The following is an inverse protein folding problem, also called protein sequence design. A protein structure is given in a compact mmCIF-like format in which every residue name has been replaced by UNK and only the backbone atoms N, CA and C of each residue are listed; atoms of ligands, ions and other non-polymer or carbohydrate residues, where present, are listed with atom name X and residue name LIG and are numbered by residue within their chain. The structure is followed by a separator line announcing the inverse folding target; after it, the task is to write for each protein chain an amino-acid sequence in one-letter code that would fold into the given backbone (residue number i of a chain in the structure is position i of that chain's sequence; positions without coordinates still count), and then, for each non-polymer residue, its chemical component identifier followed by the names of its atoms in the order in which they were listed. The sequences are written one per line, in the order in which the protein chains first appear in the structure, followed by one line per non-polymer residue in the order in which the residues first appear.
data_IF_323995351041
#
_entry.id   IF_323995351041
#
_cell.length_a   1.000
_cell.length_b   1.000
_cell.length_c   1.000
_cell.angle_alpha   90.00
_cell.angle_beta   90.00
_cell.angle_gamma   90.00
#
_symmetry.space_group_name_H-M   'P 1'
#
loop_
_entity.id
_entity.type
_entity.pdbx_description
1 polymer ?
#
# COMPACT_ATOMS: atom_id res chain seq x y z
N UNK A 1 9.24 -28.01 62.66
CA UNK A 1 8.53 -26.92 61.93
C UNK A 1 9.13 -26.43 60.75
N UNK A 2 8.33 -25.80 59.88
CA UNK A 2 8.69 -25.26 58.51
C UNK A 2 9.47 -24.31 58.48
N UNK A 3 10.85 -24.71 57.02
CA UNK A 3 11.42 -23.71 56.71
C UNK A 3 10.74 -23.22 55.96
N UNK A 4 10.25 -21.99 55.69
CA UNK A 4 10.00 -21.05 53.98
C UNK A 4 11.14 -20.83 53.42
N UNK A 5 11.69 -20.60 52.36
CA UNK A 5 12.75 -19.93 51.35
C UNK A 5 11.50 -19.10 50.46
N UNK A 6 12.04 -17.74 50.70
CA UNK A 6 11.02 -16.68 48.99
C UNK A 6 11.87 -17.12 48.43
N UNK A 7 11.25 -17.78 47.51
CA UNK A 7 11.53 -18.03 46.05
C UNK A 7 10.80 -16.91 45.31
N UNK A 8 11.25 -15.69 45.00
CA UNK A 8 11.38 -14.77 43.89
C UNK A 8 10.62 -15.06 42.39
N UNK A 9 9.31 -15.27 42.76
CA UNK A 9 8.62 -15.49 41.34
C UNK A 9 9.08 -14.14 40.41
N UNK A 10 9.44 -14.07 39.56
CA UNK A 10 9.09 -13.32 38.72
C UNK A 10 8.22 -13.51 37.48
N UNK A 11 7.25 -12.84 37.75
CA UNK A 11 5.75 -13.15 37.20
C UNK A 11 6.22 -11.65 35.86
N UNK A 12 6.27 -12.42 34.89
CA UNK A 12 6.40 -11.75 33.67
C UNK A 12 4.97 -11.63 33.25
N UNK A 13 4.49 -10.81 33.24
CA UNK A 13 2.92 -10.24 32.60
C UNK A 13 3.36 -9.76 31.41
N UNK A 14 2.94 -11.55 31.04
CA UNK A 14 3.10 -10.97 29.59
C UNK A 14 1.22 -10.60 29.44
N UNK A 15 1.25 -9.43 29.46
CA UNK A 15 -0.11 -8.73 29.14
C UNK A 15 -0.24 -8.52 27.51
N UNK A 16 -1.32 -9.98 27.34
CA UNK A 16 -1.28 -10.37 25.99
C UNK A 16 -2.51 -9.54 25.89
N UNK A 17 -2.40 -8.21 25.55
CA UNK A 17 -3.27 -7.19 24.72
C UNK A 17 -3.18 -7.86 23.34
N UNK A 18 -4.00 -8.95 22.91
CA UNK A 18 -4.64 -8.98 21.49
C UNK A 18 -5.58 -7.49 21.50
N UNK A 19 -5.39 -6.97 20.32
CA UNK A 19 -5.50 -5.31 19.91
C UNK A 19 -7.25 -5.91 19.68
N UNK A 20 -8.44 -4.65 19.72
CA UNK A 20 -9.71 -4.93 20.14
C UNK A 20 -9.97 -5.27 18.04
N UNK A 21 -10.04 -6.65 18.17
CA UNK A 21 -10.70 -7.52 16.70
C UNK A 21 -11.69 -8.00 16.44
N UNK A 22 -12.62 -7.45 17.81
CA UNK A 22 -13.50 -7.66 17.77
C UNK A 22 -14.45 -6.68 16.67
N UNK A 23 -14.31 -7.41 15.32
CA UNK A 23 -15.39 -6.62 14.11
C UNK A 23 -16.93 -6.84 14.76
N UNK A 24 -17.71 -5.59 14.46
CA UNK A 24 -18.88 -5.81 15.08
C UNK A 24 -20.08 -7.04 15.01
N UNK A 25 -19.85 -8.01 15.69
CA UNK A 25 -20.94 -9.31 15.53
C UNK A 25 -22.52 -9.36 15.48
N UNK A 26 -22.52 -7.78 15.02
CA UNK A 26 -23.79 -7.54 14.45
C UNK A 26 -23.67 -5.93 13.81
N UNK A 27 -23.76 -6.33 12.45
CA UNK A 27 -23.05 -5.22 11.57
C UNK A 27 -23.21 -5.78 10.39
N UNK A 28 -22.08 -6.93 9.70
CA UNK A 28 -21.83 -7.71 9.00
C UNK A 28 -20.65 -6.78 8.04
N UNK A 29 -20.81 -7.01 6.38
CA UNK A 29 -19.92 -6.38 5.63
C UNK A 29 -20.56 -5.06 5.23
N UNK A 30 -21.65 -4.98 5.30
CA UNK A 30 -22.41 -3.65 4.82
C UNK A 30 -21.67 -2.59 5.71
N UNK A 31 -21.03 -2.76 6.88
CA UNK A 31 -20.72 -1.49 7.27
C UNK A 31 -19.20 -0.95 6.77
N UNK A 32 -18.89 -1.95 5.81
CA UNK A 32 -18.03 -1.47 4.99
C UNK A 32 -17.95 -0.36 3.49
N UNK A 33 -19.58 -0.78 3.10
CA UNK A 33 -19.85 -0.17 2.04
C UNK A 33 -20.31 0.91 2.00
N UNK A 34 -19.94 2.39 1.31
CA UNK A 34 -20.52 3.81 1.04
C UNK A 34 -21.67 3.65 1.18
N UNK A 35 -22.19 4.28 2.40
CA UNK A 35 -23.88 4.65 2.96
C UNK A 35 -24.57 5.63 2.34
N UNK A 36 -23.86 6.57 1.50
CA UNK A 36 -23.62 7.93 0.71
C UNK A 36 -24.22 8.19 -0.45
N UNK A 37 -24.65 8.88 -1.66
CA UNK A 37 -25.09 9.53 -2.79
C UNK A 37 -24.35 8.84 -3.91
N UNK A 38 -23.19 9.15 -3.79
CA UNK A 38 -21.44 9.06 -3.97
C UNK A 38 -20.82 8.40 -2.65
N UNK A 39 -19.57 7.82 -4.35
CA UNK A 39 -18.16 7.36 -3.39
C UNK A 39 -17.15 8.17 -4.51
N UNK A 40 -16.49 8.90 -3.50
CA UNK A 40 -15.49 9.19 -4.10
C UNK A 40 -13.91 8.63 -3.74
N UNK A 41 -12.88 8.00 -4.49
CA UNK A 41 -11.94 7.50 -4.04
C UNK A 41 -10.60 8.44 -4.83
N UNK A 42 -9.53 8.61 -3.69
CA UNK A 42 -8.40 9.45 -3.93
C UNK A 42 -7.19 8.39 -3.80
N UNK A 43 -6.50 7.50 -4.75
CA UNK A 43 -6.02 6.87 -4.72
C UNK A 43 -4.47 6.83 -4.52
N UNK A 44 -3.13 7.06 -3.87
CA UNK A 44 -1.67 6.73 -3.80
C UNK A 44 -1.53 5.23 -3.76
N UNK A 45 -0.74 4.39 -4.24
CA UNK A 45 0.12 3.55 -3.66
C UNK A 45 -0.43 2.21 -4.53
N UNK A 46 0.13 1.17 -3.87
CA UNK A 46 -0.88 -0.37 -4.73
C UNK A 46 -1.52 -0.86 -3.08
N UNK A 47 -1.51 -1.04 -2.00
CA UNK A 47 -2.73 -1.57 -1.12
C UNK A 47 -3.97 -0.56 -1.37
N UNK A 48 -3.83 0.37 -1.04
CA UNK A 48 -5.16 1.77 -1.67
C UNK A 48 -5.40 1.11 -2.82
N UNK A 49 -5.13 0.98 -3.97
CA UNK A 49 -5.08 1.11 -5.40
C UNK A 49 -6.13 -0.84 -5.13
N UNK A 50 -5.15 -1.05 -4.74
CA UNK A 50 -5.83 -3.08 -4.59
C UNK A 50 -7.55 -3.13 -3.81
N UNK A 51 -6.88 -2.03 -2.65
CA UNK A 51 -8.33 -2.64 -1.53
C UNK A 51 -9.60 -2.14 -2.61
N UNK A 52 -9.35 -0.51 -2.84
CA UNK A 52 -10.45 -0.01 -3.66
C UNK A 52 -10.73 -0.41 -5.19
N UNK A 53 -10.00 -1.17 -5.80
CA UNK A 53 -10.31 -2.59 -7.11
C UNK A 53 -11.47 -3.64 -6.19
N UNK A 54 -10.72 -4.07 -5.79
CA UNK A 54 -11.71 -5.07 -4.66
C UNK A 54 -13.14 -4.82 -4.24
N UNK A 55 -12.95 -3.65 -3.28
CA UNK A 55 -14.17 -2.74 -2.98
C UNK A 55 -15.27 -2.35 -3.59
N UNK A 56 -14.66 -1.74 -4.90
CA UNK A 56 -16.08 -1.83 -6.00
C UNK A 56 -16.83 -2.58 -6.71
N UNK A 57 -16.54 -3.65 -6.06
CA UNK A 57 -17.93 -4.97 -6.39
C UNK A 57 -18.76 -5.57 -5.08
N UNK A 58 -18.34 -4.47 -3.99
CA UNK A 58 -18.90 -4.99 -2.79
C UNK A 58 -20.54 -3.81 -2.93
N UNK A 59 -20.62 -2.97 -3.46
CA UNK A 59 -21.63 -2.36 -3.66
C UNK A 59 -21.58 -1.56 -5.42
N UNK A 60 -23.14 -1.20 -5.43
CA UNK A 60 -23.30 -0.52 -6.28
C UNK A 60 -23.78 1.03 -6.64
N UNK A 61 -23.15 1.86 -5.01
CA UNK A 61 -22.90 2.93 -5.23
C UNK A 61 -22.50 3.82 -6.04
N UNK A 62 -22.72 4.91 -6.85
CA UNK A 62 -22.14 5.59 -8.30
C UNK A 62 -21.44 6.04 -7.45
N UNK A 63 -19.40 6.02 -8.25
CA UNK A 63 -18.23 6.10 -7.44
C UNK A 63 -17.44 6.77 -8.90
N UNK A 64 -16.83 7.97 -8.06
CA UNK A 64 -15.64 8.44 -9.15
C UNK A 64 -14.39 8.16 -8.47
N UNK A 65 -13.68 8.25 -9.56
CA UNK A 65 -12.09 7.08 -8.78
C UNK A 65 -10.72 8.06 -9.59
N UNK A 66 -9.86 8.54 -8.74
CA UNK A 66 -8.47 8.80 -9.43
C UNK A 66 -7.52 7.74 -8.73
N UNK A 67 -6.75 7.68 -9.20
CA UNK A 67 -5.74 7.03 -8.73
C UNK A 67 -4.10 7.01 -9.88
N UNK A 68 -2.91 6.57 -8.84
CA UNK A 68 -1.92 7.22 -9.15
C UNK A 68 -1.33 6.04 -10.31
N UNK A 69 -2.18 4.57 -10.53
CA UNK A 69 -1.86 3.47 -10.63
C UNK A 69 -2.94 2.93 -11.93
N UNK A 70 -4.03 4.11 -12.55
CA UNK A 70 -4.38 2.95 -13.53
C UNK A 70 -4.06 2.04 -14.47
N UNK A 71 -2.94 2.04 -14.96
CA UNK A 71 -2.31 0.65 -16.01
C UNK A 71 -2.72 -0.18 -14.95
N UNK A 72 -3.04 -0.45 -13.15
CA UNK A 72 -3.37 -2.20 -12.83
C UNK A 72 -4.81 -2.21 -12.77
N UNK A 73 -5.39 -1.60 -13.73
CA UNK A 73 -6.80 -1.93 -13.92
C UNK A 73 -7.07 -2.28 -15.58
N UNK A 74 -7.77 -3.21 -15.66
CA UNK A 74 -8.66 -3.33 -17.00
C UNK A 74 -9.74 -3.27 -16.89
N UNK A 75 -10.09 -1.66 -17.45
CA UNK A 75 -11.20 -1.34 -17.50
C UNK A 75 -12.59 -2.06 -17.80
N UNK A 76 -12.22 -2.75 -18.93
CA UNK A 76 -13.45 -3.65 -19.35
C UNK A 76 -14.07 -4.15 -18.58
N UNK A 77 -13.60 -4.91 -17.06
CA UNK A 77 -14.08 -5.67 -16.41
C UNK A 77 -14.15 -4.97 -14.64
N UNK A 78 -14.05 -3.64 -14.87
CA UNK A 78 -14.25 -2.98 -13.57
C UNK A 78 -16.29 -2.35 -13.58
N UNK A 79 -16.95 -2.42 -12.10
CA UNK A 79 -17.83 -2.56 -12.39
C UNK A 79 -18.39 -0.77 -12.74
N UNK A 80 -19.68 -0.93 -13.54
CA UNK A 80 -20.46 0.00 -14.09
C UNK A 80 -20.86 1.04 -13.65
N UNK A 81 -20.82 0.90 -12.15
CA UNK A 81 -21.01 2.52 -11.50
C UNK A 81 -19.70 2.66 -10.96
N UNK A 82 -18.90 2.73 -11.51
CA UNK A 82 -16.94 2.94 -11.49
C UNK A 82 -16.52 3.95 -12.25
N UNK A 83 -16.41 5.75 -12.24
CA UNK A 83 -16.24 6.01 -12.89
C UNK A 83 -14.65 6.65 -12.92
N UNK A 84 -13.70 5.84 -14.06
CA UNK A 84 -12.44 6.57 -13.59
C UNK A 84 -12.15 7.18 -14.12
N UNK A 85 -11.28 8.03 -13.64
CA UNK A 85 -10.73 9.44 -14.07
C UNK A 85 -9.32 9.86 -14.58
N UNK A 86 -8.93 9.35 -16.14
CA UNK A 86 -7.42 9.67 -16.01
C UNK A 86 -6.71 11.03 -16.07
N UNK A 87 -6.36 11.28 -15.48
CA UNK A 87 -5.41 12.88 -15.21
C UNK A 87 -4.37 12.48 -14.53
N UNK A 88 -3.23 12.56 -15.95
CA UNK A 88 -1.87 12.35 -15.59
C UNK A 88 -1.09 13.87 -15.26
N UNK A 89 -2.06 14.94 -15.20
CA UNK A 89 -1.41 16.21 -14.85
C UNK A 89 -1.69 15.98 -13.31
N UNK A 90 -2.37 15.70 -13.26
CA UNK A 90 -3.29 15.83 -11.58
C UNK A 90 -1.75 14.64 -10.40
N UNK A 91 -1.53 13.56 -11.37
CA UNK A 91 -0.37 12.40 -11.38
C UNK A 91 0.72 13.84 -11.45
N UNK A 92 1.11 14.01 -12.06
CA UNK A 92 2.36 14.88 -12.23
C UNK A 92 2.76 15.88 -11.47
N UNK A 93 1.59 16.84 -10.68
CA UNK A 93 1.69 17.39 -9.76
C UNK A 93 1.98 17.19 -8.61
N UNK A 94 1.53 15.87 -8.44
CA UNK A 94 1.53 14.68 -6.79
C UNK A 94 2.90 14.36 -6.95
N UNK A 95 3.87 14.03 -8.03
CA UNK A 95 5.21 13.61 -7.81
C UNK A 95 5.75 15.13 -7.65
N UNK A 96 5.80 16.48 -7.93
CA UNK A 96 6.04 17.68 -8.12
C UNK A 96 6.12 18.42 -7.16
N UNK A 97 5.76 18.33 -6.59
CA UNK A 97 5.03 19.59 -5.04
C UNK A 97 5.54 19.96 -4.53
N UNK A 98 5.94 21.44 -4.37
CA UNK A 98 6.37 22.05 -3.55
C UNK A 98 5.58 23.13 -2.89
N UNK A 99 6.22 24.12 -2.63
CA UNK A 99 5.33 25.73 -1.75
C UNK A 99 4.57 26.08 -2.63
N UNK A 100 3.88 25.46 -3.95
CA UNK A 100 3.40 26.38 -4.87
C UNK A 100 1.95 25.12 -5.13
N UNK A 101 1.82 23.89 -4.37
CA UNK A 101 1.00 23.50 -4.38
C UNK A 101 0.08 23.65 -5.13
N UNK A 102 -1.49 24.27 -3.96
CA UNK A 102 -2.61 24.67 -4.47
C UNK A 102 -2.79 26.12 -5.39
N UNK A 103 -1.75 26.90 -5.99
CA UNK A 103 -1.72 27.69 -7.11
C UNK A 103 -1.03 26.55 -8.04
N UNK A 104 -0.91 25.65 -8.35
CA UNK A 104 0.16 24.39 -9.48
C UNK A 104 -1.59 24.23 -9.96
N UNK A 105 -2.00 23.69 -8.57
CA UNK A 105 -3.44 22.61 -9.00
C UNK A 105 -4.58 23.76 -9.76
N UNK A 106 -4.84 24.93 -9.11
CA UNK A 106 -6.15 26.34 -9.58
C UNK A 106 -5.29 26.41 -10.71
N UNK A 107 -4.15 26.29 -11.16
CA UNK A 107 -3.86 26.98 -12.42
C UNK A 107 -3.97 26.07 -13.75
N UNK A 108 -4.16 24.36 -13.31
CA UNK A 108 -4.35 23.37 -14.04
C UNK A 108 -5.49 22.71 -14.24
N UNK A 109 -6.64 23.17 -12.95
CA UNK A 109 -7.80 22.88 -12.92
C UNK A 109 -8.64 21.20 -13.78
N UNK A 110 -7.37 20.48 -13.22
CA UNK A 110 -7.28 19.00 -14.10
C UNK A 110 -8.98 18.36 -14.01
N UNK A 111 -8.56 17.35 -15.20
CA UNK A 111 -9.94 16.83 -15.36
C UNK A 111 -10.43 16.24 -14.03
N UNK A 112 -10.01 15.58 -13.01
CA UNK A 112 -10.42 15.30 -11.74
C UNK A 112 -11.64 16.41 -10.90
N UNK A 113 -10.70 17.33 -10.85
CA UNK A 113 -11.85 18.70 -10.42
C UNK A 113 -12.96 19.29 -11.64
N UNK A 114 -12.51 19.17 -12.55
CA UNK A 114 -14.07 19.42 -13.24
C UNK A 114 -15.21 18.40 -12.89
N UNK A 115 -14.38 17.72 -13.11
CA UNK A 115 -15.95 16.19 -12.82
C UNK A 115 -16.39 16.21 -11.42
N UNK A 116 -15.55 16.44 -10.63
CA UNK A 116 -16.38 17.24 -9.12
C UNK A 116 -16.69 18.37 -9.08
N UNK A 117 -16.08 19.81 -9.40
CA UNK A 117 -17.30 20.72 -9.91
C UNK A 117 -18.98 20.43 -10.57
N UNK A 118 -18.81 19.58 -11.75
CA UNK A 118 -19.64 18.98 -12.27
C UNK A 118 -20.46 18.37 -10.91
N UNK A 119 -20.22 17.54 -10.81
CA UNK A 119 -20.63 16.62 -9.30
C UNK A 119 -21.52 16.87 -8.53
N UNK A 120 -21.02 18.34 -8.16
CA UNK A 120 -21.76 18.96 -7.23
C UNK A 120 -22.20 20.31 -7.70
N UNK A 121 -21.85 20.58 -9.02
CA UNK A 121 -23.15 21.57 -9.55
C UNK A 121 -24.93 20.82 -9.86
N UNK A 122 -24.53 19.31 -10.10
CA UNK A 122 -25.72 18.53 -10.67
C UNK A 122 -26.39 18.50 -9.42
N UNK A 123 -25.63 18.09 -8.06
CA UNK A 123 -25.97 17.61 -6.73
C UNK A 123 -25.78 17.99 -5.29
N UNK A 124 -25.67 19.13 -5.08
CA UNK A 124 -25.45 20.15 -4.15
C UNK A 124 -25.77 20.01 -2.96
N UNK A 125 -27.03 19.33 -2.77
CA UNK A 125 -27.30 18.30 -1.22
C UNK A 125 -26.42 16.82 -1.44
N UNK A 126 -26.11 16.89 -2.12
CA UNK A 126 -25.65 15.23 -2.05
C UNK A 126 -24.13 14.76 -0.72
N UNK A 127 -24.26 13.90 -0.24
CA UNK A 127 -23.38 13.37 0.41
C UNK A 127 -22.45 12.05 -0.06
N UNK A 128 -21.22 12.03 0.17
CA UNK A 128 -19.97 11.35 -0.28
C UNK A 128 -19.30 10.56 1.06
N UNK A 129 -18.94 9.65 0.11
CA UNK A 129 -18.00 8.29 1.03
C UNK A 129 -16.43 9.08 0.17
N UNK A 130 -15.67 9.47 1.40
CA UNK A 130 -14.42 9.99 0.52
C UNK A 130 -13.26 8.66 1.26
N UNK A 131 -12.99 8.00 0.44
CA UNK A 131 -11.74 7.18 0.42
C UNK A 131 -10.41 7.92 -0.54
N UNK A 132 -9.18 8.28 0.77
CA UNK A 132 -8.46 9.05 0.38
C UNK A 132 -7.62 8.25 1.24
N UNK A 133 -5.87 8.14 0.00
CA UNK A 133 -4.50 7.80 0.95
C UNK A 133 -4.11 8.43 1.90
N UNK A 134 -3.91 7.88 3.19
CA UNK A 134 -2.99 9.08 4.52
C UNK A 134 -1.93 9.92 3.87
N UNK A 135 -1.48 9.69 3.39
CA UNK A 135 -0.43 10.66 2.27
C UNK A 135 -0.69 11.73 2.27
N UNK A 136 -2.13 11.67 1.08
CA UNK A 136 -2.12 12.97 0.89
C UNK A 136 -3.73 13.09 1.21
N UNK A 137 -4.15 13.37 2.14
CA UNK A 137 -5.68 13.90 2.64
C UNK A 137 -5.64 15.27 2.85
N UNK A 138 -4.42 15.92 2.09
CA UNK A 138 -4.86 17.74 1.61
C UNK A 138 -5.65 17.32 0.45
N UNK A 139 -5.60 16.54 -0.42
CA UNK A 139 -6.97 16.45 -1.60
C UNK A 139 -8.20 16.52 -0.74
N UNK A 140 -8.75 16.31 0.21
CA UNK A 140 -10.04 16.76 0.55
C UNK A 140 -10.49 18.09 1.21
N UNK A 141 -9.63 18.57 2.11
CA UNK A 141 -10.48 20.28 2.00
C UNK A 141 -9.82 20.57 0.60
N UNK A 142 -9.03 20.51 -0.25
CA UNK A 142 -8.53 20.97 -1.45
C UNK A 142 -10.08 20.90 -2.44
N UNK A 143 -10.65 19.63 -2.51
CA UNK A 143 -11.52 19.38 -3.81
C UNK A 143 -13.11 19.53 -3.01
N UNK A 144 -13.09 19.32 -2.08
CA UNK A 144 -14.61 19.66 -1.11
C UNK A 144 -14.86 20.54 -0.20
N UNK A 145 -13.61 20.85 0.62
CA UNK A 145 -14.22 22.26 1.54
C UNK A 145 -14.44 23.45 1.03
N UNK A 146 -13.22 23.46 0.23
CA UNK A 146 -13.26 24.82 -0.75
C UNK A 146 -14.07 24.99 -1.90
N UNK A 147 -14.99 23.87 -1.98
CA UNK A 147 -15.87 24.05 -3.12
C UNK A 147 -17.57 24.09 -2.44
N UNK A 148 -17.54 24.40 -0.77
CA UNK A 148 -18.62 24.65 -0.12
C UNK A 148 -19.77 23.71 0.36
N UNK A 149 -18.68 22.21 0.24
CA UNK A 149 -19.19 20.81 0.59
C UNK A 149 -18.95 20.79 2.14
N UNK A 150 -19.96 20.95 3.10
CA UNK A 150 -20.26 20.69 4.13
C UNK A 150 -19.10 19.43 4.53
N UNK A 151 -18.40 19.49 6.44
CA UNK A 151 -17.74 18.50 6.54
C UNK A 151 -18.98 17.19 6.59
N UNK A 152 -20.28 17.45 7.17
CA UNK A 152 -21.27 16.65 7.55
C UNK A 152 -21.68 15.66 6.27
N UNK A 153 -21.37 16.53 4.92
CA UNK A 153 -21.83 15.90 3.76
C UNK A 153 -20.51 15.16 3.53
N UNK A 154 -19.69 14.73 4.42
CA UNK A 154 -18.34 13.71 4.03
C UNK A 154 -18.27 12.59 5.16
N UNK A 155 -18.47 11.20 4.70
CA UNK A 155 -17.84 10.25 5.84
C UNK A 155 -16.23 9.75 5.12
N UNK A 156 -15.36 10.08 6.10
CA UNK A 156 -13.72 10.12 5.36
C UNK A 156 -13.55 8.85 5.74
N UNK A 157 -12.82 7.98 4.49
CA UNK A 157 -12.44 6.81 4.93
C UNK A 157 -10.98 6.47 4.45
N UNK A 158 -9.71 6.60 5.40
CA UNK A 158 -8.53 6.56 4.66
C UNK A 158 -7.76 5.46 4.83
N UNK A 159 -7.15 5.50 3.60
CA UNK A 159 -6.48 3.70 3.78
C UNK A 159 -4.96 4.41 3.19
N UNK A 160 -4.17 3.59 4.22
CA UNK A 160 -3.14 3.48 4.72
C UNK A 160 -2.40 2.93 3.76
N UNK A 161 -1.63 3.54 2.98
CA UNK A 161 -0.30 3.17 2.00
C UNK A 161 1.00 2.85 3.08
N UNK A 162 1.49 2.97 4.21
CA UNK A 162 2.03 2.40 4.95
C UNK A 162 3.16 3.86 5.49
N UNK A 163 2.18 5.16 5.82
CA UNK A 163 3.31 6.26 5.95
C UNK A 163 3.92 6.52 7.85
N UNK A 164 4.96 7.58 7.25
CA UNK A 164 5.61 8.02 8.56
C UNK A 164 4.46 7.98 9.80
N UNK A 165 3.63 8.64 9.38
CA UNK A 165 2.95 9.15 10.67
C UNK A 165 2.92 7.76 12.27
N UNK A 166 2.91 6.72 11.71
CA UNK A 166 2.98 5.68 12.33
C UNK A 166 4.06 5.41 13.23
N UNK A 167 5.15 6.06 12.99
CA UNK A 167 6.57 5.69 13.39
C UNK A 167 6.91 7.14 14.07
N UNK A 168 6.50 8.38 13.78
CA UNK A 168 6.98 9.49 14.41
C UNK A 168 5.47 9.51 15.81
N UNK A 169 4.57 9.08 15.78
CA UNK A 169 3.70 9.77 17.18
C UNK A 169 4.11 8.30 18.34
N UNK A 170 4.57 7.42 17.42
CA UNK A 170 5.58 6.12 18.47
C UNK A 170 6.35 6.37 18.95
N UNK A 171 7.64 7.83 18.53
CA UNK A 171 8.82 8.08 19.05
C UNK A 171 8.01 8.89 19.82
N UNK A 172 7.51 10.41 19.20
CA UNK A 172 6.98 11.25 20.31
C UNK A 172 5.33 11.80 20.19
N UNK A 173 5.07 11.16 20.43
CA UNK A 173 3.26 11.47 20.52
C UNK A 173 3.23 13.35 21.03
N UNK A 174 3.57 13.51 21.11
CA UNK A 174 3.63 14.88 21.83
C UNK A 174 2.82 15.90 20.38
N UNK A 175 4.06 15.89 19.47
CA UNK A 175 3.91 16.09 18.05
C UNK A 175 2.44 16.57 17.76
N UNK A 176 1.38 15.56 18.24
CA UNK A 176 -0.30 15.50 17.54
C UNK A 176 -0.98 16.67 17.63
N UNK A 177 -0.62 17.11 19.05
CA UNK A 177 -1.79 18.42 19.31
C UNK A 177 -1.21 19.48 18.65
N UNK A 178 0.10 19.55 18.46
CA UNK A 178 1.08 20.96 17.46
C UNK A 178 0.28 20.51 15.62
N UNK A 179 0.41 19.53 15.38
CA UNK A 179 -0.01 18.79 14.13
C UNK A 179 -1.49 19.07 13.65
N UNK A 180 -2.31 18.74 14.98
CA UNK A 180 -3.75 19.46 14.79
C UNK A 180 -4.04 20.92 14.82
N UNK A 181 -3.17 21.39 15.41
CA UNK A 181 -3.16 22.77 14.97
C UNK A 181 -2.73 23.30 13.56
N UNK A 182 -1.89 22.71 12.64
CA UNK A 182 -1.14 22.95 11.70
C UNK A 182 -2.28 22.87 10.54
N UNK A 183 -2.87 21.27 10.77
CA UNK A 183 -3.47 21.04 10.25
C UNK A 183 -4.86 21.67 9.88
N UNK A 184 -5.65 22.60 11.22
CA UNK A 184 -6.84 23.40 10.89
C UNK A 184 -6.05 24.41 10.10
N UNK A 185 -5.13 25.16 9.87
CA UNK A 185 -4.32 26.22 9.44
C UNK A 185 -4.63 25.23 8.09
N UNK A 186 -4.18 24.44 7.40
CA UNK A 186 -4.00 23.97 6.43
C UNK A 186 -5.21 24.15 5.63
N UNK A 187 -6.21 23.26 6.54
CA UNK A 187 -7.52 23.32 5.95
C UNK A 187 -8.19 24.69 5.50
N UNK A 188 -7.88 25.66 6.91
CA UNK A 188 -8.46 27.17 6.53
C UNK A 188 -7.90 28.18 5.51
N UNK A 189 -6.29 27.35 5.33
CA UNK A 189 -5.71 27.66 4.00
C UNK A 189 -6.52 27.35 2.58
N UNK A 190 -6.57 26.03 2.74
CA UNK A 190 -7.17 25.66 1.40
C UNK A 190 -8.74 26.04 0.70
N UNK A 191 -9.47 26.29 2.12
CA UNK A 191 -10.64 26.54 2.04
C UNK A 191 -11.11 28.24 1.75
N UNK A 192 -9.98 29.10 2.37
CA UNK A 192 -10.44 30.63 1.67
C UNK A 192 -9.35 31.27 1.45
N UNK A 193 -8.07 30.69 0.84
CA UNK A 193 -7.00 30.98 -0.24
C UNK A 193 -5.92 30.20 -0.42
N UNK A 194 -6.65 28.80 -1.55
CA UNK A 194 -5.97 27.48 -1.92
C UNK A 194 -4.48 28.26 -2.42
N UNK A 195 -4.76 29.16 -3.60
CA UNK A 195 -3.57 29.54 -3.70
C UNK A 195 -2.32 29.55 -2.76
N UNK A 196 -2.38 29.68 -1.81
CA UNK A 196 -1.40 29.46 -0.20
C UNK A 196 -1.06 27.97 0.09
N UNK A 197 -1.94 27.22 -0.51
CA UNK A 197 -1.43 25.65 0.11
C UNK A 197 -0.08 25.37 -0.70
N UNK A 198 0.55 25.11 0.49
CA UNK A 198 2.24 24.15 0.44
C UNK A 198 2.11 22.36 0.77
N UNK A 199 3.37 22.44 0.22
CA UNK A 199 3.76 21.00 0.34
C UNK A 199 3.34 20.50 1.72
N UNK A 200 2.19 19.45 1.55
CA UNK A 200 1.26 18.56 3.07
C UNK A 200 2.95 17.60 3.53
N UNK A 201 2.58 16.85 4.43
CA UNK A 201 3.89 16.32 4.80
C UNK A 201 2.61 14.61 5.63
N UNK A 202 3.32 13.33 4.89
CA UNK A 202 2.63 12.07 5.69
C UNK A 202 2.53 12.35 7.13
N UNK A 203 3.20 12.62 7.45
CA UNK A 203 3.28 13.01 8.92
C UNK A 203 2.15 13.41 9.70
N UNK A 204 1.42 14.74 8.77
CA UNK A 204 0.15 14.89 9.61
C UNK A 204 -1.24 13.90 9.20
N UNK A 205 -0.87 12.58 8.75
CA UNK A 205 -1.95 11.96 7.94
C UNK A 205 -2.92 11.38 9.59
N UNK A 206 -2.77 11.20 11.18
CA UNK A 206 -3.47 10.72 11.86
C UNK A 206 -3.73 12.02 12.35
N UNK A 207 -3.60 13.68 12.88
CA UNK A 207 -3.82 14.82 12.74
C UNK A 207 -5.06 14.75 11.76
N UNK A 208 -5.04 14.86 10.46
CA UNK A 208 -5.55 14.97 9.43
C UNK A 208 -6.95 14.20 10.12
N UNK A 209 -7.12 13.14 9.70
CA UNK A 209 -7.96 12.11 10.60
C UNK A 209 -8.34 12.87 11.77
N UNK A 210 -8.51 12.98 12.57
CA UNK A 210 -9.08 13.17 13.63
C UNK A 210 -9.41 14.60 13.61
N UNK A 211 -8.71 15.86 12.77
CA UNK A 211 -9.71 16.69 12.33
C UNK A 211 -10.60 16.45 11.81
N UNK A 212 -10.94 15.96 10.79
CA UNK A 212 -12.15 15.65 9.92
C UNK A 212 -12.98 14.49 10.12
N UNK A 213 -12.46 13.97 11.59
CA UNK A 213 -13.73 12.87 12.14
C UNK A 213 -13.56 11.41 11.02
N UNK A 214 -12.21 11.30 10.82
CA UNK A 214 -11.90 9.97 9.63
C UNK A 214 -11.77 9.08 10.33
N UNK A 215 -11.81 7.98 9.72
CA UNK A 215 -11.66 6.06 9.64
C UNK A 215 -10.36 5.60 9.16
N UNK A 216 -9.43 5.00 9.78
CA UNK A 216 -8.47 4.34 8.85
C UNK A 216 -8.52 3.28 8.70
N UNK A 217 -8.23 2.92 7.74
CA UNK A 217 -7.67 1.48 7.38
C UNK A 217 -6.58 0.58 7.05
N UNK A 218 -6.04 0.27 8.32
CA UNK A 218 -4.94 -0.18 8.25
C UNK A 218 -4.32 -1.22 7.92
N UNK A 219 -3.39 -1.46 7.56
CA UNK A 219 -2.74 -3.20 6.43
C UNK A 219 -2.80 -3.92 7.32
N UNK A 220 -2.11 -3.48 8.36
CA UNK A 220 -1.76 -4.41 9.32
C UNK A 220 -1.95 -3.93 11.16
N UNK A 221 -1.94 -4.49 12.53
CA UNK A 221 -2.00 -4.37 13.17
C UNK A 221 -0.86 -3.57 13.80
N UNK A 222 0.19 -3.81 13.51
CA UNK A 222 1.63 -3.29 13.53
C UNK A 222 1.78 -1.50 13.08
N UNK A 223 0.71 -1.66 12.17
CA UNK A 223 0.45 0.03 11.73
C UNK A 223 -0.09 0.84 12.48
N UNK A 224 -0.37 0.66 13.88
CA UNK A 224 -1.20 1.22 14.76
C UNK A 224 -0.47 1.20 16.51
N UNK A 225 -0.44 -0.50 16.91
CA UNK A 225 -0.30 -0.94 18.14
C UNK A 225 0.56 -0.15 18.85
N UNK A 226 1.00 -0.32 20.05
CA UNK A 226 1.44 0.55 20.47
C UNK A 226 1.75 2.42 20.31
N UNK A 227 1.21 3.07 19.24
CA UNK A 227 1.06 4.26 19.05
C UNK A 227 -0.43 4.81 19.70
N UNK A 228 -0.24 5.47 20.96
CA UNK A 228 -1.25 5.44 22.06
C UNK A 228 -2.24 6.43 21.18
N UNK A 229 -1.89 7.28 20.36
CA UNK A 229 -2.68 8.26 19.58
C UNK A 229 -3.37 7.56 18.71
N UNK A 230 -3.21 6.63 18.30
CA UNK A 230 -4.03 5.75 17.18
C UNK A 230 -5.32 5.24 18.02
N UNK A 231 -4.39 4.19 19.06
CA UNK A 231 -5.33 3.38 19.93
C UNK A 231 -6.30 4.51 21.02
N UNK A 232 -6.12 5.74 21.45
CA UNK A 232 -6.98 6.55 22.00
C UNK A 232 -7.71 7.90 21.33
N UNK A 233 -7.63 8.09 19.70
CA UNK A 233 -7.51 9.02 19.22
C UNK A 233 -8.79 8.73 18.26
N UNK A 234 -8.33 7.83 17.81
CA UNK A 234 -8.45 7.62 15.82
C UNK A 234 -9.35 6.39 16.24
N UNK A 235 -10.39 6.40 15.04
CA UNK A 235 -11.34 5.60 14.74
C UNK A 235 -10.34 4.63 13.67
N UNK A 236 -10.46 3.34 13.84
CA UNK A 236 -9.84 2.30 13.13
C UNK A 236 -9.99 0.84 12.79
N UNK A 237 -9.56 0.33 11.52
CA UNK A 237 -9.92 -1.11 11.54
C UNK A 237 -8.58 -1.52 10.89
N UNK A 238 -8.76 -3.18 10.51
CA UNK A 238 -7.72 -3.92 9.71
C UNK A 238 -8.13 -3.99 8.46
N UNK A 239 -7.65 -3.99 7.21
CA UNK A 239 -8.12 -3.73 6.10
C UNK A 239 -8.15 -5.34 5.90
N UNK A 240 -9.66 -5.69 5.21
CA UNK A 240 -10.17 -6.93 5.37
C UNK A 240 -9.84 -8.35 4.59
N UNK A 241 -8.97 -7.70 3.32
CA UNK A 241 -8.90 -8.36 1.87
C UNK A 241 -9.47 -9.28 1.82
N UNK A 242 -8.81 -10.52 2.41
CA UNK A 242 -9.26 -11.81 2.19
C UNK A 242 -10.92 -12.32 2.82
N UNK A 243 -11.43 -11.35 3.32
CA UNK A 243 -12.53 -11.56 3.96
C UNK A 243 -13.88 -10.80 2.86
N UNK A 244 -13.24 -9.40 2.63
CA UNK A 244 -13.76 -9.34 1.30
C UNK A 244 -13.75 -10.14 0.05
N UNK A 245 -12.45 -10.78 -0.51
CA UNK A 245 -12.45 -11.46 -1.62
C UNK A 245 -13.54 -12.70 -1.66
N UNK A 246 -13.30 -13.43 -0.32
CA UNK A 246 -14.20 -14.34 -0.01
C UNK A 246 -15.95 -14.48 0.16
N UNK A 247 -16.05 -13.25 0.40
CA UNK A 247 -17.05 -12.84 0.50
C UNK A 247 -17.84 -12.81 -0.98
N UNK A 248 -16.99 -12.34 -1.87
CA UNK A 248 -17.51 -11.80 -3.18
C UNK A 248 -18.44 -13.21 -3.88
N UNK A 249 -19.32 -13.07 -4.46
CA UNK A 249 -19.69 -14.12 -5.38
C UNK A 249 -18.53 -14.28 -6.63
N UNK A 250 -18.98 -15.85 -7.32
CA UNK A 250 -18.11 -16.42 -7.80
C UNK A 250 -17.76 -15.58 -9.28
N UNK A 251 -18.85 -14.89 -9.90
CA UNK A 251 -18.45 -13.95 -11.02
C UNK A 251 -17.55 -12.79 -10.74
N UNK A 252 -18.32 -12.37 -9.37
CA UNK A 252 -17.53 -10.79 -9.11
C UNK A 252 -15.98 -11.07 -8.55
N UNK A 253 -15.84 -11.93 -8.22
CA UNK A 253 -14.17 -12.46 -8.10
C UNK A 253 -13.85 -12.80 -8.96
N UNK A 254 -14.11 -13.52 -10.24
CA UNK A 254 -13.70 -13.51 -11.67
C UNK A 254 -13.23 -12.24 -12.54
N UNK A 255 -14.22 -11.21 -12.03
CA UNK A 255 -14.29 -10.44 -12.82
C UNK A 255 -13.21 -8.93 -11.88
N UNK A 256 -13.38 -9.34 -10.72
CA UNK A 256 -12.03 -8.22 -10.20
C UNK A 256 -10.36 -8.86 -10.37
N UNK A 257 -10.51 -10.59 -10.98
CA UNK A 257 -9.15 -11.00 -11.14
C UNK A 257 -9.33 -10.21 -12.40
N UNK A 258 -9.76 -10.53 -13.24
CA UNK A 258 -9.86 -9.97 -15.13
C UNK A 258 -9.09 -8.10 -14.99
N UNK A 259 -9.96 -7.99 -13.84
CA UNK A 259 -9.74 -6.20 -13.88
C UNK A 259 -8.16 -5.66 -13.08
N UNK A 260 -7.85 -7.03 -11.97
CA UNK A 260 -6.23 -6.95 -12.02
C UNK A 260 -5.33 -7.44 -13.03
N UNK A 261 -6.01 -7.72 -13.97
CA UNK A 261 -5.13 -8.41 -15.00
C UNK A 261 -4.56 -9.72 -14.74
N UNK A 262 -4.71 -10.43 -13.24
CA UNK A 262 -4.61 -11.86 -12.63
C UNK A 262 -5.36 -12.98 -13.17
N UNK A 263 -4.36 -13.72 -14.20
CA UNK A 263 -4.92 -15.10 -14.40
C UNK A 263 -4.30 -16.08 -13.54
N UNK A 264 -5.45 -16.47 -13.17
CA UNK A 264 -5.31 -17.29 -12.13
C UNK A 264 -5.02 -18.90 -12.81
N UNK A 265 -4.95 -19.24 -13.67
CA UNK A 265 -4.65 -20.72 -14.95
C UNK A 265 -3.36 -20.71 -15.31
N UNK A 266 -2.74 -18.94 -15.70
CA UNK A 266 -1.79 -18.46 -16.08
C UNK A 266 -0.60 -18.72 -15.21
N UNK A 267 -0.86 -18.38 -13.75
CA UNK A 267 -0.23 -18.09 -13.07
C UNK A 267 0.12 -19.67 -11.91
N UNK A 268 -0.93 -20.51 -12.14
CA UNK A 268 -0.67 -22.04 -11.48
C UNK A 268 0.58 -22.68 -12.43
N UNK A 269 0.44 -22.03 -14.05
CA UNK A 269 0.97 -22.84 -14.77
C UNK A 269 2.63 -22.08 -14.95
N UNK A 270 2.97 -21.41 -14.28
CA UNK A 270 3.91 -20.39 -14.20
C UNK A 270 4.71 -20.78 -12.90
N UNK A 271 3.93 -20.59 -11.99
CA UNK A 271 4.44 -21.51 -10.76
C UNK A 271 4.80 -22.75 -10.66
N UNK A 272 3.85 -24.03 -11.55
CA UNK A 272 4.41 -25.05 -11.04
C UNK A 272 4.12 -25.52 -12.59
N UNK A 273 5.50 -25.36 -13.01
CA UNK A 273 5.73 -25.52 -14.66
C UNK A 273 6.29 -27.12 -14.67
N UNK A 274 5.53 -28.04 -15.86
CA UNK A 274 5.12 -28.88 -16.18
C UNK A 274 4.30 -29.75 -15.33
N UNK A 275 3.45 -29.63 -14.53
CA UNK A 275 2.70 -29.77 -12.97
C UNK A 275 3.33 -30.52 -12.00
N UNK A 276 4.92 -29.88 -12.11
CA UNK A 276 6.07 -30.21 -11.46
C UNK A 276 5.26 -30.04 -9.47
N UNK A 277 6.38 -30.62 -8.85
CA UNK A 277 5.65 -30.95 -7.23
C UNK A 277 6.50 -30.26 -6.49
N UNK A 278 7.26 -29.36 -6.78
CA UNK A 278 8.18 -28.23 -6.03
C UNK A 278 7.19 -27.62 -5.75
N UNK A 279 7.56 -26.65 -4.32
CA UNK A 279 6.96 -25.93 -4.12
C UNK A 279 7.49 -24.35 -4.79
N UNK A 280 6.83 -23.25 -5.28
CA UNK A 280 7.52 -21.83 -5.48
C UNK A 280 8.00 -21.40 -4.31
N UNK A 281 8.94 -20.62 -4.52
CA UNK A 281 9.56 -19.43 -4.08
C UNK A 281 9.75 -18.34 -4.82
N UNK A 282 9.22 -17.14 -4.68
CA UNK A 282 9.38 -16.06 -4.86
C UNK A 282 9.96 -15.27 -4.25
N UNK A 283 11.10 -14.73 -4.81
CA UNK A 283 11.96 -13.74 -4.52
C UNK A 283 11.50 -11.99 -4.54
N UNK A 284 11.14 -11.71 -3.88
CA UNK A 284 10.39 -9.81 -4.29
C UNK A 284 11.96 -9.06 -4.60
N UNK A 285 12.33 -8.86 -5.45
CA UNK A 285 13.66 -8.03 -5.49
C UNK A 285 13.27 -6.36 -5.40
N UNK A 286 13.95 -5.51 -5.06
CA UNK A 286 14.56 -4.25 -4.93
C UNK A 286 14.88 -3.81 -6.12
N UNK A 287 15.43 -2.14 -6.16
CA UNK A 287 16.53 -1.47 -7.13
C UNK A 287 16.98 -0.67 -5.85
N UNK A 288 18.38 -0.25 -6.43
CA UNK A 288 18.84 0.79 -5.83
C UNK A 288 19.57 1.88 -6.92
N UNK A 289 19.38 2.89 -6.83
CA UNK A 289 21.08 3.86 -8.04
C UNK A 289 22.15 3.34 -7.28
N UNK A 290 23.29 3.93 -7.85
CA UNK A 290 24.67 3.89 -8.25
C UNK A 290 25.74 4.35 -9.03
N UNK A 291 26.30 4.45 -9.26
CA UNK A 291 27.30 5.37 -9.83
C UNK A 291 27.65 4.29 -11.22
N UNK A 292 26.97 2.94 -11.64
CA UNK A 292 27.30 2.41 -12.38
C UNK A 292 25.92 2.03 -13.21
N UNK A 293 25.04 2.69 -12.57
CA UNK A 293 23.36 2.25 -12.98
C UNK A 293 22.44 1.93 -11.74
N UNK A 294 21.61 1.25 -12.37
CA UNK A 294 20.85 0.27 -11.26
C UNK A 294 20.89 -1.37 -10.96
N UNK A 295 21.42 -1.25 -9.73
CA UNK A 295 21.53 -3.00 -9.59
C UNK A 295 20.11 -3.21 -8.52
N UNK A 296 20.28 -4.08 -8.31
CA UNK A 296 19.19 -4.80 -7.43
C UNK A 296 19.89 -4.97 -5.90
N UNK A 297 21.14 -5.47 -5.57
CA UNK A 297 21.62 -5.05 -4.45
C UNK A 297 23.56 -5.26 -4.92
N UNK A 298 24.42 -4.93 -4.16
CA UNK A 298 25.78 -4.90 -4.29
C UNK A 298 26.10 -6.10 -4.35
N UNK A 299 25.71 -7.24 -3.17
CA UNK A 299 26.01 -8.44 -2.86
C UNK A 299 25.27 -9.32 -3.59
N UNK A 300 24.26 -8.99 -4.40
CA UNK A 300 23.31 -10.35 -4.56
C UNK A 300 23.29 -11.30 -5.08
N UNK A 301 24.62 -11.79 -5.70
CA UNK A 301 25.20 -13.30 -6.01
C UNK A 301 25.32 -14.16 -4.68
N UNK A 302 25.98 -13.43 -3.61
CA UNK A 302 26.09 -14.12 -2.05
C UNK A 302 24.59 -14.22 -1.22
N UNK A 303 24.10 -12.97 -1.76
CA UNK A 303 22.96 -13.26 -1.21
C UNK A 303 21.26 -14.46 -1.67
N UNK A 304 21.95 -14.39 -3.00
CA UNK A 304 20.43 -15.60 -3.99
C UNK A 304 21.29 -16.88 -3.40
N UNK A 305 22.53 -16.89 -2.98
CA UNK A 305 23.66 -18.28 -2.69
C UNK A 305 22.92 -18.72 -1.44
N UNK A 306 23.27 -17.74 -0.31
CA UNK A 306 22.96 -18.10 1.03
C UNK A 306 20.81 -18.12 1.48
N UNK A 307 20.15 -17.86 -0.01
CA UNK A 307 19.23 -18.33 -0.03
C UNK A 307 18.68 -19.76 -0.48
N UNK A 308 19.39 -19.95 -1.88
CA UNK A 308 19.35 -21.77 -1.95
C UNK A 308 20.21 -22.44 -1.55
N UNK A 309 21.38 -22.08 -0.51
CA UNK A 309 21.68 -23.37 0.38
C UNK A 309 20.87 -23.20 1.30
N UNK A 310 20.03 -22.17 1.89
CA UNK A 310 19.10 -22.54 3.30
C UNK A 310 17.78 -23.22 2.72
N UNK A 311 17.08 -23.02 1.63
CA UNK A 311 15.70 -23.80 1.06
C UNK A 311 16.37 -25.17 -0.09
N UNK A 312 17.60 -25.25 -0.68
CA UNK A 312 17.80 -26.36 -1.50
C UNK A 312 17.06 -26.46 -2.56
N UNK A 313 17.15 -27.86 -3.24
CA UNK A 313 16.72 -28.23 -4.81
C UNK A 313 15.60 -28.33 -4.73
N UNK A 314 14.60 -28.33 -3.51
CA UNK A 314 13.24 -29.22 -3.44
C UNK A 314 12.08 -28.20 -3.88
N UNK A 315 12.48 -26.94 -4.39
CA UNK A 315 11.70 -25.67 -4.80
C UNK A 315 12.19 -25.36 -6.08
N UNK A 316 11.14 -24.62 -6.56
CA UNK A 316 11.17 -23.74 -7.84
C UNK A 316 11.83 -22.36 -7.51
N UNK A 317 12.35 -22.04 -7.91
CA UNK A 317 12.32 -20.11 -7.74
C UNK A 317 12.72 -19.53 -8.70
N UNK A 318 11.64 -18.10 -8.34
CA UNK A 318 11.30 -16.85 -8.74
C UNK A 318 11.50 -15.75 -8.81
N UNK A 319 12.57 -14.89 -9.28
CA UNK A 319 12.46 -13.46 -9.02
C UNK A 319 11.64 -12.59 -9.44
N UNK A 320 10.57 -11.76 -9.09
CA UNK A 320 10.17 -10.51 -9.42
C UNK A 320 10.48 -9.41 -8.92
N UNK A 321 11.73 -9.03 -9.70
CA UNK A 321 11.66 -7.27 -9.27
C UNK A 321 10.65 -6.29 -9.49
N UNK A 322 10.96 -5.52 -8.96
CA UNK A 322 10.50 -4.12 -8.92
C UNK A 322 9.94 -3.38 -10.38
N UNK A 323 9.35 -2.34 -10.32
CA UNK A 323 8.77 -2.85 -12.31
C UNK A 323 9.55 -1.86 -12.60
N UNK A 324 11.46 -1.12 -12.32
CA UNK A 324 12.16 -0.18 -12.81
C UNK A 324 12.72 -1.22 -12.85
N UNK A 325 13.88 -2.06 -12.62
CA UNK A 325 14.29 -3.41 -12.59
C UNK A 325 13.55 -4.49 -12.72
N UNK A 326 13.19 -5.11 -13.55
CA UNK A 326 11.94 -6.28 -13.33
C UNK A 326 12.51 -7.73 -13.53
N UNK A 327 13.93 -7.61 -13.99
CA UNK A 327 14.58 -8.51 -13.81
C UNK A 327 15.57 -8.62 -13.28
N UNK A 328 15.94 -7.25 -12.39
CA UNK A 328 18.00 -7.58 -12.31
C UNK A 328 18.51 -6.70 -13.15
N UNK A 329 19.63 -5.94 -12.52
CA UNK A 329 20.38 -5.83 -13.99
C UNK A 329 21.36 -6.91 -14.51
N UNK A 330 22.08 -6.82 -15.56
CA UNK A 330 22.92 -7.97 -16.60
C UNK A 330 23.31 -8.71 -15.82
N UNK A 331 24.07 -8.64 -14.74
CA UNK A 331 24.52 -9.58 -14.17
C UNK A 331 23.94 -10.25 -13.20
N UNK A 332 22.86 -9.63 -12.80
CA UNK A 332 21.97 -10.42 -11.68
C UNK A 332 20.84 -11.43 -12.75
N UNK A 333 20.38 -10.91 -13.64
CA UNK A 333 20.05 -11.54 -15.03
C UNK A 333 20.62 -13.15 -15.57
N UNK A 334 22.33 -12.70 -15.74
CA UNK A 334 22.93 -13.99 -16.24
C UNK A 334 23.88 -14.97 -15.18
N UNK A 335 23.40 -14.36 -13.43
CA UNK A 335 23.88 -15.10 -12.60
C UNK A 335 22.13 -16.24 -11.94
N UNK A 336 21.49 -15.37 -11.84
CA UNK A 336 19.63 -16.03 -12.22
C UNK A 336 19.65 -17.31 -12.88
N UNK A 337 20.02 -16.96 -13.90
CA UNK A 337 20.06 -18.16 -15.22
C UNK A 337 20.66 -18.97 -15.39
N UNK A 338 22.24 -18.84 -14.66
CA UNK A 338 23.27 -19.89 -14.32
C UNK A 338 22.46 -20.63 -12.85
N UNK A 339 21.95 -20.38 -11.55
CA UNK A 339 21.24 -20.40 -10.29
C UNK A 339 20.19 -21.20 -10.95
N UNK A 340 19.70 -21.11 -11.83
CA UNK A 340 17.99 -21.65 -12.09
C UNK A 340 17.24 -21.13 -11.35
N UNK A 341 17.27 -19.89 -11.25
CA UNK A 341 16.35 -18.64 -10.90
C UNK A 341 15.17 -18.29 -11.60
N UNK A 342 14.47 -18.70 -11.65
CA UNK A 342 13.41 -17.96 -13.21
C UNK A 342 12.88 -16.67 -12.63
N UNK A 343 12.61 -15.58 -13.84
CA UNK A 343 12.57 -14.17 -13.68
C UNK A 343 11.16 -14.87 -14.12
N UNK A 344 10.16 -14.14 -13.28
CA UNK A 344 8.75 -14.17 -13.06
C UNK A 344 8.12 -12.94 -14.04
N UNK A 345 7.34 -13.16 -14.62
CA UNK A 345 6.51 -12.78 -15.98
C UNK A 345 6.66 -11.16 -15.90
N UNK A 346 7.31 -10.57 -17.21
CA UNK A 346 7.25 -9.39 -17.05
C UNK A 346 5.63 -8.43 -16.98
N UNK A 347 5.07 -9.21 -18.05
CA UNK A 347 3.22 -9.52 -18.33
C UNK A 347 2.15 -9.03 -17.33
N UNK A 348 3.26 -9.20 -16.19
CA UNK A 348 2.12 -9.20 -14.88
C UNK A 348 2.31 -8.21 -14.00
N UNK A 349 0.99 -7.46 -14.42
CA UNK A 349 0.60 -5.73 -14.08
C UNK A 349 0.00 -5.92 -12.49
N UNK A 350 -0.52 -7.00 -12.23
CA UNK A 350 -1.15 -7.39 -11.09
C UNK A 350 -0.32 -6.59 -9.30
N UNK A 351 -0.76 -6.40 -8.77
CA UNK A 351 -0.11 -5.81 -7.28
C UNK A 351 0.25 -7.66 -6.47
N UNK A 352 1.58 -7.34 -5.96
CA UNK A 352 2.53 -8.51 -5.44
C UNK A 352 1.03 -9.25 -4.26
N UNK A 353 0.68 -8.85 -3.45
CA UNK A 353 -0.64 -9.28 -2.99
C UNK A 353 -1.61 -10.02 -3.35
N UNK A 354 -2.06 -9.95 -4.54
CA UNK A 354 -2.84 -11.03 -5.24
C UNK A 354 -2.04 -12.52 -5.41
N UNK A 355 -0.78 -12.51 -5.79
CA UNK A 355 0.33 -13.88 -5.24
C UNK A 355 -0.41 -14.71 -3.66
N UNK A 356 -0.55 -13.78 -2.95
CA UNK A 356 -0.61 -13.87 -1.57
C UNK A 356 -2.13 -14.33 -1.04
N UNK A 357 -3.04 -13.94 -1.54
CA UNK A 357 -4.50 -14.00 -2.07
C UNK A 357 -4.71 -15.17 -2.41
N UNK A 358 -4.26 -15.60 -3.42
CA UNK A 358 -4.44 -16.92 -4.47
C UNK A 358 -3.80 -17.98 -3.99
N UNK A 359 -2.54 -17.92 -3.61
CA UNK A 359 -1.76 -18.94 -3.22
C UNK A 359 -1.40 -19.28 -1.77
N UNK A 360 -2.03 -19.59 -0.88
CA UNK A 360 -1.79 -19.86 0.78
C UNK A 360 -0.58 -20.27 1.34
N UNK A 361 -0.39 -21.66 0.40
CA UNK A 361 1.14 -21.79 0.89
C UNK A 361 1.86 -21.57 -0.28
N UNK A 362 2.41 -20.47 -1.02
CA UNK A 362 3.21 -19.55 -1.29
C UNK A 362 4.51 -19.22 -0.72
N UNK A 363 5.28 -20.03 -1.20
CA UNK A 363 6.66 -19.06 -0.01
C UNK A 363 6.96 -18.11 -0.61
N UNK A 364 6.99 -16.83 0.07
CA UNK A 364 7.80 -15.50 -0.54
C UNK A 364 9.10 -14.81 0.65
N UNK A 365 9.67 -13.82 -0.16
CA UNK A 365 10.66 -13.48 0.93
C UNK A 365 11.43 -12.15 -0.41
N UNK A 366 12.27 -11.65 0.54
CA UNK A 366 13.42 -11.03 -0.27
C UNK A 366 13.75 -9.95 0.57
N UNK A 367 14.08 -9.02 -0.55
CA UNK A 367 14.37 -7.78 0.04
C UNK A 367 12.95 -7.15 0.40
N UNK A 368 13.08 -6.13 1.75
CA UNK A 368 11.69 -5.12 2.44
C UNK A 368 10.97 -5.06 1.44
N UNK A 369 9.47 -4.84 1.50
CA UNK A 369 8.48 -4.34 0.90
C UNK A 369 7.28 -4.55 1.96
N UNK A 370 6.47 -3.59 1.87
CA UNK A 370 5.14 -3.16 2.20
C UNK A 370 4.31 -4.20 2.03
N UNK A 371 4.09 -5.39 0.88
CA UNK A 371 3.43 -6.20 0.26
C UNK A 371 3.50 -7.13 1.42
N UNK A 372 4.69 -7.33 2.13
CA UNK A 372 4.40 -8.78 2.94
C UNK A 372 3.76 -8.78 4.22
N UNK A 373 3.26 -7.30 4.46
CA UNK A 373 2.64 -7.31 5.49
C UNK A 373 1.41 -7.85 5.14
N UNK A 374 0.91 -8.36 4.25
CA UNK A 374 -0.31 -8.89 3.53
C UNK A 374 -0.24 -10.45 3.70
N UNK A 375 1.02 -11.09 3.98
CA UNK A 375 1.46 -12.54 3.97
C UNK A 375 1.26 -12.97 5.50
N UNK A 376 0.73 -14.50 5.45
CA UNK A 376 0.52 -14.84 6.45
C UNK A 376 2.22 -15.61 7.13
N UNK A 377 1.67 -16.27 8.07
CA UNK A 377 3.04 -16.71 8.70
C UNK A 377 3.34 -17.61 8.12
N UNK A 378 2.87 -18.48 7.49
CA UNK A 378 3.56 -19.44 6.95
C UNK A 378 4.22 -19.07 5.23
N UNK A 379 3.23 -18.12 4.75
CA UNK A 379 3.79 -17.17 3.54
C UNK A 379 5.44 -16.25 3.13
N UNK A 380 5.28 -15.63 4.75
CA UNK A 380 6.67 -14.65 4.40
C UNK A 380 7.74 -15.35 5.03
N UNK A 381 9.02 -16.04 5.22
CA UNK A 381 9.67 -17.31 5.01
C UNK A 381 11.25 -17.05 5.10
N UNK A 382 11.71 -15.46 3.85
CA UNK A 382 12.70 -14.99 4.47
C UNK A 382 12.90 -13.68 4.23
N UNK A 383 13.93 -12.85 4.68
CA UNK A 383 14.02 -11.50 4.60
C UNK A 383 15.48 -11.10 3.95
N UNK A 384 16.16 -10.56 3.24
CA UNK A 384 17.28 -9.71 2.74
C UNK A 384 17.15 -8.43 3.11
N UNK A 385 18.46 -8.34 3.51
CA UNK A 385 19.01 -7.07 4.87
C UNK A 385 18.54 -7.08 6.41
N UNK A 386 18.47 -5.93 6.53
CA UNK A 386 17.40 -5.60 7.78
C UNK A 386 16.14 -5.59 7.46
N UNK A 387 15.27 -5.62 8.80
CA UNK A 387 14.00 -5.51 9.12
C UNK A 387 13.70 -4.40 9.65
N UNK A 388 12.49 -3.25 8.88
CA UNK A 388 12.39 -1.96 9.31
C UNK A 388 10.89 -1.86 9.44
N UNK A 389 10.54 -0.73 10.51
CA UNK A 389 9.20 -0.48 10.28
C UNK A 389 7.90 -1.89 10.99
N UNK A 390 7.01 -1.44 10.13
CA UNK A 390 5.86 -2.66 10.39
C UNK A 390 6.39 -4.32 10.66
N UNK A 391 7.02 -4.23 9.81
CA UNK A 391 7.49 -5.76 9.26
C UNK A 391 8.88 -5.95 10.67
N UNK A 392 9.26 -5.14 11.17
CA UNK A 392 10.58 -5.59 12.47
C UNK A 392 9.65 -5.97 13.27
N UNK A 393 8.16 -5.02 13.42
CA UNK A 393 7.81 -4.92 15.18
C UNK A 393 6.77 -6.44 14.95
N UNK A 394 6.21 -6.78 13.55
CA UNK A 394 5.77 -7.98 13.39
C UNK A 394 6.21 -9.16 13.47
N UNK A 395 7.80 -9.48 13.09
CA UNK A 395 8.24 -10.19 13.65
C UNK A 395 8.96 -10.37 14.97
N UNK A 396 9.03 -9.49 15.82
CA UNK A 396 9.48 -9.09 17.32
C UNK A 396 8.26 -9.23 17.65
N UNK A 397 7.07 -9.24 17.68
CA UNK A 397 5.80 -10.04 18.26
C UNK A 397 5.35 -11.78 17.65
N UNK A 398 6.66 -12.07 16.97
CA UNK A 398 6.89 -13.70 16.64
C UNK A 398 5.51 -14.15 15.57
N UNK A 399 5.59 -13.55 14.67
CA UNK A 399 4.17 -13.61 13.76
C UNK A 399 4.82 -14.35 12.80
N UNK A 400 6.21 -14.02 12.30
CA UNK A 400 7.05 -14.97 11.30
C UNK A 400 8.11 -16.14 12.22
N UNK A 401 7.61 -16.99 13.11
CA UNK A 401 8.57 -17.70 14.20
C UNK A 401 9.64 -18.37 13.20
N UNK A 402 9.39 -18.63 11.81
CA UNK A 402 9.92 -19.62 10.71
C UNK A 402 10.99 -18.37 9.74
N UNK A 403 10.87 -17.16 10.27
CA UNK A 403 11.83 -16.22 9.20
C UNK A 403 13.28 -16.69 9.22
N UNK A 404 13.95 -16.42 7.89
CA UNK A 404 15.13 -16.97 7.93
C UNK A 404 15.60 -15.56 7.15
N UNK A 405 16.62 -14.63 8.08
CA UNK A 405 16.86 -13.69 7.71
C UNK A 405 18.60 -13.62 7.35
N UNK A 406 18.64 -13.12 5.84
CA UNK A 406 20.06 -13.09 5.38
C UNK A 406 20.67 -11.48 5.26
N UNK A 407 21.67 -11.97 5.94
CA UNK A 407 21.80 -10.61 6.41
C UNK A 407 23.47 -10.13 4.94
N UNK A 408 22.00 -9.09 4.24
CA UNK A 408 23.17 -7.89 3.34
C UNK A 408 24.15 -7.11 3.95
N UNK A 409 24.60 -6.64 3.24
CA UNK A 409 25.57 -5.39 3.18
C UNK A 409 24.54 -4.24 4.28
N UNK A 410 25.27 -3.33 4.75
CA UNK A 410 23.96 -2.89 5.68
C UNK A 410 23.43 -1.27 5.01
N UNK A 411 22.68 -1.30 5.49
CA UNK A 411 21.72 0.06 5.48
C UNK A 411 20.92 0.63 4.45
N UNK A 412 20.12 0.69 4.23
CA UNK A 412 18.57 1.44 2.87
C UNK A 412 19.11 0.92 1.62
N UNK A 413 18.97 -0.13 1.39
CA UNK A 413 17.23 -0.68 -0.04
C UNK A 413 16.14 -1.17 0.62
N UNK A 414 15.29 0.06 1.48
CA UNK A 414 14.15 0.02 1.60
C UNK A 414 13.79 0.16 0.45
N UNK A 415 12.07 -0.47 -0.01
CA UNK A 415 10.93 -0.71 -0.96
C UNK A 415 10.30 0.45 0.08
N UNK A 416 10.83 1.42 0.00
CA UNK A 416 9.69 2.82 1.07
C UNK A 416 9.10 3.34 0.08
N UNK A 417 7.73 3.17 -0.31
CA UNK A 417 7.07 4.50 -1.18
C UNK A 417 7.55 6.19 -0.89
N UNK A 418 8.09 6.03 0.58
CA UNK A 418 8.44 7.46 0.84
C UNK A 418 9.83 7.77 0.73
N UNK A 419 10.63 6.88 -0.03
CA UNK A 419 12.11 7.06 -0.68
C UNK A 419 12.03 8.29 -1.93
N UNK A 420 12.09 9.54 -1.61
CA UNK A 420 11.77 10.69 -2.29
C UNK A 420 12.84 11.23 -3.81
N UNK A 421 12.83 10.04 -3.92
CA UNK A 421 13.81 9.59 -5.43
C UNK A 421 13.46 9.37 -6.18
N UNK A 422 12.78 8.08 -5.79
CA UNK A 422 12.23 6.30 -6.59
C UNK A 422 10.71 7.44 -7.32
N UNK A 423 10.56 8.57 -7.81
CA UNK A 423 10.14 8.73 -8.50
C UNK A 423 10.51 9.20 -10.04
N UNK A 424 11.83 9.70 -9.71
CA UNK A 424 12.51 9.47 -11.47
C UNK A 424 12.76 8.04 -11.61
N UNK A 425 11.39 7.41 -11.72
CA UNK A 425 11.65 6.09 -12.18
C UNK A 425 10.12 5.15 -12.86
N UNK A 426 10.82 5.14 -14.02
CA UNK A 426 9.91 5.08 -15.57
C UNK A 426 9.64 3.36 -16.18
N UNK A 427 9.18 3.34 -16.70
CA UNK A 427 8.31 2.28 -17.63
C UNK A 427 7.99 2.27 -19.15
N UNK A 428 7.42 1.38 -19.85
CA UNK A 428 6.91 1.31 -21.22
C UNK A 428 5.46 1.07 -21.33
N UNK A 429 4.64 2.27 -22.12
CA UNK A 429 3.79 1.94 -22.76
C UNK A 429 3.31 1.78 -24.35
N UNK A 430 2.87 0.24 -24.00
CA UNK A 430 2.81 -0.42 -25.80
C UNK A 430 1.75 0.17 -26.14
N UNK A 431 0.96 0.84 -25.52
CA UNK A 431 -0.83 1.35 -26.68
C UNK A 431 -0.03 2.83 -27.17
N UNK A 432 0.44 3.61 -26.27
CA UNK A 432 1.02 4.96 -26.60
C UNK A 432 1.94 4.92 -27.40
N UNK A 433 2.88 4.12 -27.66
CA UNK A 433 4.03 4.12 -28.33
C UNK A 433 5.15 4.41 -27.43
N UNK A 434 5.09 5.63 -26.46
CA UNK A 434 5.93 5.85 -25.89
C UNK A 434 6.77 5.58 -24.67
N UNK A 435 7.58 5.68 -24.47
CA UNK A 435 8.18 5.53 -23.06
C UNK A 435 8.70 7.00 -22.74
N UNK A 436 8.72 7.48 -21.86
CA UNK A 436 9.59 8.68 -21.54
C UNK A 436 9.93 8.26 -20.00
N UNK A 437 10.86 9.42 -19.65
CA UNK A 437 11.97 9.50 -18.55
C UNK A 437 11.76 9.60 -16.98
N UNK A 438 13.34 8.88 -17.08
CA UNK A 438 14.30 8.29 -16.07
C UNK A 438 15.82 8.87 -16.80
N UNK A 439 16.53 9.34 -16.13
CA UNK A 439 17.34 10.16 -16.11
C UNK A 439 18.44 9.40 -17.12
N UNK A 440 19.26 10.10 -18.09
CA UNK A 440 19.76 9.55 -19.09
C UNK A 440 21.18 9.02 -18.35
N UNK A 441 21.26 7.23 -18.61
CA UNK A 441 22.77 6.53 -18.75
C UNK A 441 23.70 7.10 -19.61
N UNK A 442 24.94 8.25 -19.10
CA UNK A 442 25.93 8.64 -20.05
C UNK A 442 26.92 8.06 -19.12
#
# INVERSE_FOLDING_TARGET
MKKIGILAMLVVIIAGCKPYTDYPKTGGLEILKPQSDYAVYMLFGSPPALHSGLHWFMHEVPSIVWTNRPYQFNMKYVPTNIEMIDDPELHGIILNYGSTLGATLQSAYTPFEQRLDKLFKENPNATYTVYATDGFLWMVPYYFYRKGIAPEQITLEILNDGSEATALYREDPSLFDTHVTEVKKMIEIATLNPTLMTRWSSRYAFAAGFVMDGRFWFIDETEYVGTTIAETRLRFLNLPYRMLYESLPQSQRSDFEKSMFFDVAKMTKTLFPNNGKKAPIIIAGTYRSTPSGLVVSENFETEMQTLLDHFGSDYTYFFKGHPVLPEGNKTAREWMKKAGINIFPQDTRFPFEMLLLHYPDLIVGGYTTSSFLTASDKQFRFHIGELSGALKMRHQWGSWPNLFIIAGATTRSVFSMDAYHDFDAYYYDPYSKSYILYPDQA
#
